data_IF_156585683749
#
_entry.id   IF_156585683749
#
_cell.length_a   1.000
_cell.length_b   1.000
_cell.length_c   1.000
_cell.angle_alpha   90.00
_cell.angle_beta   90.00
_cell.angle_gamma   90.00
#
_symmetry.space_group_name_H-M   'P 1'
#
loop_
_entity.id
_entity.type
_entity.pdbx_description
1 polymer ?
#
# COMPACT_ATOMS: atom_id res chain seq x y z
N UNK A 1 -9.31 -12.16 5.15
CA UNK A 1 -7.95 -12.24 4.96
C UNK A 1 -7.05 -12.93 5.72
N UNK A 2 -6.84 -14.09 4.90
CA UNK A 2 -5.59 -14.84 6.50
C UNK A 2 -4.20 -14.48 6.50
N UNK A 3 -4.12 -13.58 5.18
CA UNK A 3 -2.85 -13.25 5.19
C UNK A 3 -2.21 -12.43 6.07
N UNK A 4 -3.02 -11.16 6.68
CA UNK A 4 -2.89 -10.72 7.67
C UNK A 4 -2.32 -11.18 8.60
N UNK A 5 -2.96 -12.43 9.09
CA UNK A 5 -2.62 -13.02 10.49
C UNK A 5 -1.27 -14.10 10.47
N UNK A 6 -0.80 -14.44 9.04
CA UNK A 6 0.15 -15.27 8.77
C UNK A 6 0.68 -14.96 7.66
N UNK A 7 1.46 -14.19 7.08
CA UNK A 7 2.29 -13.98 5.69
C UNK A 7 3.03 -15.03 5.50
N UNK A 8 4.21 -15.19 6.16
CA UNK A 8 4.93 -16.74 6.12
C UNK A 8 4.61 -18.07 5.68
N UNK A 9 3.43 -18.68 6.49
CA UNK A 9 2.60 -19.71 6.01
C UNK A 9 1.79 -19.71 4.70
N UNK A 10 1.50 -18.61 4.09
CA UNK A 10 0.85 -18.31 3.09
C UNK A 10 1.78 -18.47 2.15
N UNK A 11 2.83 -17.38 2.25
CA UNK A 11 3.91 -16.87 1.18
C UNK A 11 2.93 -15.74 0.25
N UNK A 12 3.74 -15.19 -0.65
CA UNK A 12 3.96 -14.10 -1.68
C UNK A 12 4.09 -14.93 -3.27
N UNK A 13 3.59 -14.13 -3.60
CA UNK A 13 3.75 -14.32 -5.38
C UNK A 13 4.65 -13.07 -5.62
N UNK A 14 6.12 -13.64 -6.20
CA UNK A 14 7.37 -12.75 -6.88
C UNK A 14 7.44 -12.71 -7.63
N UNK A 15 7.83 -11.88 -8.44
CA UNK A 15 7.91 -11.59 -9.90
C UNK A 15 9.33 -10.23 -9.51
N UNK A 16 10.43 -10.67 -10.47
CA UNK A 16 11.29 -9.77 -10.92
C UNK A 16 10.96 -9.15 -12.42
N UNK A 17 10.89 -8.22 -12.64
CA UNK A 17 10.39 -7.25 -14.08
C UNK A 17 12.00 -6.68 -14.30
N UNK A 18 12.58 -6.71 -15.35
CA UNK A 18 13.74 -5.87 -15.75
C UNK A 18 13.23 -4.44 -16.95
N UNK A 19 13.39 -3.48 -17.19
CA UNK A 19 12.82 -2.62 -18.17
C UNK A 19 14.36 -1.91 -18.38
N UNK A 20 15.14 -1.95 -19.56
CA UNK A 20 16.22 -1.32 -20.07
C UNK A 20 15.82 0.22 -20.10
N UNK A 21 16.26 1.42 -19.66
CA UNK A 21 16.26 2.32 -19.72
C UNK A 21 16.09 3.20 -21.13
N UNK A 22 16.70 2.94 -22.05
CA UNK A 22 16.35 2.83 -23.47
C UNK A 22 15.16 2.80 -23.74
N UNK A 23 14.86 2.04 -23.67
CA UNK A 23 12.96 1.61 -23.79
C UNK A 23 12.41 2.54 -23.21
N UNK A 24 11.78 3.25 -21.66
CA UNK A 24 11.54 3.80 -21.24
C UNK A 24 11.74 4.95 -21.88
N UNK A 25 13.05 5.60 -22.51
CA UNK A 25 13.07 7.11 -23.06
C UNK A 25 12.42 6.78 -24.82
N UNK A 26 12.75 5.80 -25.21
CA UNK A 26 11.77 5.74 -26.20
C UNK A 26 10.37 5.87 -26.35
N UNK A 27 9.64 5.32 -24.88
CA UNK A 27 8.67 5.46 -24.82
C UNK A 27 7.86 6.87 -24.16
N UNK A 28 8.55 7.85 -23.84
CA UNK A 28 8.62 9.04 -23.78
C UNK A 28 8.48 9.76 -25.09
N UNK A 29 9.53 9.86 -25.72
CA UNK A 29 9.70 10.36 -26.85
C UNK A 29 8.43 9.82 -28.06
N UNK A 30 7.61 8.67 -27.95
CA UNK A 30 6.67 8.93 -28.47
C UNK A 30 5.78 9.39 -28.02
N UNK A 31 5.44 9.31 -26.71
CA UNK A 31 4.45 10.11 -25.82
C UNK A 31 4.28 11.74 -26.48
N UNK A 32 5.53 12.41 -25.82
CA UNK A 32 5.97 13.53 -26.30
C UNK A 32 5.79 14.12 -27.87
N UNK A 33 5.99 13.05 -28.58
CA UNK A 33 5.87 13.48 -30.27
C UNK A 33 4.04 13.68 -30.45
N UNK A 34 3.61 12.13 -29.75
CA UNK A 34 2.09 12.42 -30.17
C UNK A 34 1.34 14.08 -29.46
N UNK A 35 1.97 14.27 -28.57
CA UNK A 35 1.43 15.42 -27.85
C UNK A 35 1.46 16.54 -28.65
N UNK A 36 2.30 16.89 -29.21
CA UNK A 36 2.91 17.77 -29.94
C UNK A 36 1.91 17.56 -31.44
N UNK A 37 1.46 16.49 -32.17
CA UNK A 37 1.33 16.45 -33.16
C UNK A 37 -0.58 16.70 -32.80
N UNK A 38 -1.19 16.52 -31.28
CA UNK A 38 -2.61 16.29 -31.22
C UNK A 38 -3.20 17.61 -30.58
N UNK A 39 -1.90 18.73 -30.65
CA UNK A 39 -2.22 20.18 -29.59
C UNK A 39 -3.46 20.30 -28.78
N UNK A 40 -3.16 18.42 -27.79
CA UNK A 40 -4.12 18.38 -26.59
C UNK A 40 -3.48 19.69 -25.64
N UNK A 41 -2.09 20.58 -26.00
CA UNK A 41 -2.16 21.59 -24.73
C UNK A 41 -1.11 20.89 -23.57
N UNK A 42 -1.01 19.26 -23.57
CA UNK A 42 -0.21 19.08 -22.59
C UNK A 42 1.15 18.39 -22.73
N UNK A 43 2.04 19.14 -23.27
CA UNK A 43 3.33 18.37 -23.25
C UNK A 43 3.93 18.30 -21.58
N UNK A 44 3.84 17.02 -21.93
CA UNK A 44 4.47 16.19 -20.73
C UNK A 44 6.15 16.00 -20.38
N UNK A 45 6.48 16.75 -18.98
CA UNK A 45 7.62 16.81 -19.12
C UNK A 45 8.75 15.54 -18.34
N UNK A 46 9.45 15.05 -18.92
CA UNK A 46 9.67 13.66 -18.82
C UNK A 46 11.24 14.05 -18.32
N UNK A 47 11.58 13.48 -16.99
CA UNK A 47 13.07 14.30 -16.74
C UNK A 47 14.03 13.40 -16.96
N UNK A 48 13.26 11.94 -17.70
CA UNK A 48 14.08 11.13 -18.13
C UNK A 48 14.73 11.37 -19.76
N UNK A 49 13.76 12.17 -20.27
CA UNK A 49 14.18 12.71 -21.72
C UNK A 49 15.55 13.78 -21.84
N UNK A 50 15.09 14.76 -20.82
CA UNK A 50 15.69 15.99 -20.69
C UNK A 50 17.45 15.61 -19.88
N UNK A 51 17.56 14.51 -19.11
CA UNK A 51 18.72 14.13 -18.30
C UNK A 51 19.59 13.00 -19.06
N UNK A 52 20.56 13.39 -19.71
CA UNK A 52 21.64 12.22 -19.67
C UNK A 52 21.85 11.57 -18.43
N UNK A 53 22.23 10.61 -18.47
CA UNK A 53 22.01 9.69 -17.22
C UNK A 53 24.03 9.59 -16.86
N UNK A 54 24.51 10.23 -16.08
CA UNK A 54 25.71 10.46 -16.15
C UNK A 54 26.28 9.18 -14.94
N UNK A 55 27.22 9.02 -15.48
CA UNK A 55 28.30 7.35 -14.35
C UNK A 55 28.08 7.70 -12.71
N UNK A 56 27.43 9.63 -12.02
CA UNK A 56 28.23 9.39 -10.83
C UNK A 56 26.65 10.19 -9.97
N UNK A 57 25.74 9.82 -10.81
CA UNK A 57 24.38 9.89 -10.79
C UNK A 57 24.20 8.57 -9.29
N UNK A 58 23.89 8.97 -7.75
CA UNK A 58 23.29 7.93 -7.30
C UNK A 58 22.03 7.09 -8.01
N UNK A 59 22.37 5.68 -7.60
CA UNK A 59 21.17 4.91 -8.43
C UNK A 59 19.56 5.76 -7.92
N UNK A 60 19.22 5.72 -6.58
CA UNK A 60 17.65 6.54 -6.22
C UNK A 60 17.65 7.24 -6.85
N UNK A 61 18.25 8.78 -7.12
CA UNK A 61 17.72 9.88 -8.14
C UNK A 61 17.43 9.43 -9.29
N UNK A 62 18.13 8.57 -9.98
CA UNK A 62 17.66 7.87 -11.31
C UNK A 62 16.08 6.98 -10.78
N UNK A 63 16.16 5.74 -9.95
CA UNK A 63 14.89 5.18 -9.76
C UNK A 63 13.95 5.97 -9.64
N UNK A 64 14.24 7.64 -8.60
CA UNK A 64 12.94 8.49 -8.73
C UNK A 64 12.27 8.77 -9.51
N UNK A 65 13.11 9.41 -10.28
CA UNK A 65 12.54 10.05 -11.78
C UNK A 65 12.43 9.30 -12.69
N UNK A 66 12.64 7.46 -13.18
CA UNK A 66 11.94 6.35 -13.79
C UNK A 66 10.80 5.93 -13.36
N UNK A 67 10.29 5.72 -12.13
CA UNK A 67 9.16 5.97 -11.35
C UNK A 67 7.96 6.99 -11.48
N UNK A 68 8.70 8.22 -11.42
CA UNK A 68 7.53 9.70 -11.91
C UNK A 68 7.37 9.80 -13.17
N UNK A 69 8.25 9.66 -13.90
CA UNK A 69 8.03 9.52 -15.25
C UNK A 69 6.93 8.58 -16.16
N UNK A 70 7.76 6.69 -15.80
CA UNK A 70 6.83 5.55 -15.86
C UNK A 70 5.31 5.95 -15.50
N UNK A 71 4.91 6.94 -14.15
CA UNK A 71 3.75 6.94 -13.67
C UNK A 71 3.34 7.86 -14.48
N UNK A 72 3.78 9.07 -14.88
CA UNK A 72 2.88 9.90 -15.95
C UNK A 72 2.58 9.48 -17.51
N UNK A 73 3.76 8.97 -17.45
CA UNK A 73 3.22 7.58 -19.20
C UNK A 73 2.14 6.97 -18.83
N UNK A 74 2.22 6.25 -18.21
CA UNK A 74 0.89 5.19 -17.80
C UNK A 74 -0.34 6.06 -17.80
N UNK A 75 -0.13 7.30 -16.85
CA UNK A 75 -1.45 7.63 -16.81
C UNK A 75 -2.13 8.24 -18.22
N UNK A 76 -1.08 9.08 -19.11
CA UNK A 76 -1.29 9.27 -20.01
C UNK A 76 -1.50 8.65 -21.40
N UNK A 77 -0.96 7.16 -21.13
CA UNK A 77 -1.48 6.28 -21.74
C UNK A 77 -3.32 5.58 -21.66
N UNK A 78 -3.34 5.80 -20.36
CA UNK A 78 -4.75 5.57 -20.10
C UNK A 78 -5.65 6.67 -20.48
N UNK A 79 -5.24 7.77 -20.62
CA UNK A 79 -6.57 8.99 -21.09
C UNK A 79 -6.71 8.53 -22.48
N UNK A 80 -6.29 8.50 -23.51
CA UNK A 80 -6.83 8.13 -24.91
C UNK A 80 -6.88 6.45 -24.89
N UNK A 81 -8.12 6.45 -25.69
CA UNK A 81 -8.21 5.34 -26.56
C UNK A 81 -7.78 5.25 -28.03
N UNK A 82 -6.28 4.27 -28.19
CA UNK A 82 -5.61 4.91 -29.02
C UNK A 82 -6.11 4.22 -30.23
N UNK A 83 -6.77 5.11 -30.89
CA UNK A 83 -6.82 3.85 -32.41
C UNK A 83 -5.41 3.93 -33.10
N UNK A 84 -5.62 2.76 -33.69
CA UNK A 84 -3.87 1.96 -34.46
C UNK A 84 -2.93 3.31 -34.45
N UNK A 85 -2.22 3.20 -33.27
CA UNK A 85 -0.52 4.16 -33.88
C UNK A 85 0.23 3.91 -33.17
N UNK A 86 -0.14 4.04 -31.55
CA UNK A 86 0.94 3.84 -30.38
C UNK A 86 0.70 2.73 -29.24
N UNK A 87 -0.74 2.30 -29.05
CA UNK A 87 -1.01 1.19 -27.90
C UNK A 87 -2.24 0.61 -29.04
N UNK A 88 -2.26 -1.01 -29.15
CA UNK A 88 -3.25 -1.66 -30.16
C UNK A 88 -4.17 -1.94 -28.81
N UNK A 89 -5.33 -0.98 -28.57
CA UNK A 89 -6.43 -1.42 -28.20
C UNK A 89 -6.59 -2.12 -26.77
N UNK A 90 -5.91 -2.63 -26.13
CA UNK A 90 -5.67 -3.67 -25.35
C UNK A 90 -5.04 -3.14 -23.79
N UNK A 91 -4.95 -2.05 -23.74
CA UNK A 91 -4.80 -1.50 -21.93
C UNK A 91 -6.23 -1.63 -21.18
N UNK A 92 -5.44 -2.43 -20.11
CA UNK A 92 -6.47 -2.85 -19.33
C UNK A 92 -7.51 -1.58 -18.89
N UNK A 93 -8.63 -1.89 -19.19
CA UNK A 93 -9.24 -0.72 -18.29
C UNK A 93 -9.49 -0.73 -17.01
N UNK A 94 -8.76 0.22 -16.27
CA UNK A 94 -8.88 0.34 -14.67
C UNK A 94 -10.35 0.52 -14.06
N UNK A 95 -10.49 -1.14 -13.92
CA UNK A 95 -11.75 -0.85 -13.19
C UNK A 95 -12.05 -1.11 -11.95
N UNK A 96 -11.09 -1.10 -11.06
CA UNK A 96 -10.90 -1.16 -9.53
C UNK A 96 -9.57 -1.51 -9.06
N UNK A 97 -8.57 -0.11 -9.42
CA UNK A 97 -7.50 -0.24 -8.66
C UNK A 97 -7.52 0.87 -7.83
N UNK A 98 -7.21 0.98 -6.53
CA UNK A 98 -7.33 2.09 -5.39
C UNK A 98 -6.14 2.05 -4.23
N UNK A 99 -5.21 3.29 -4.11
CA UNK A 99 -4.21 3.69 -3.27
C UNK A 99 -4.47 4.64 -2.40
N UNK A 100 -3.70 4.86 -1.42
CA UNK A 100 -4.00 5.31 0.01
C UNK A 100 -4.43 6.72 -0.55
N UNK A 101 -3.91 7.49 -1.22
CA UNK A 101 -4.09 8.95 -1.53
C UNK A 101 -6.03 8.68 -1.62
N UNK A 102 -5.86 7.44 -2.11
CA UNK A 102 -7.45 7.92 -3.03
C UNK A 102 -8.40 7.53 -2.12
N UNK A 103 -8.20 6.49 -0.99
CA UNK A 103 -9.11 6.33 0.04
C UNK A 103 -10.12 7.62 0.48
N UNK A 104 -9.52 8.34 0.97
CA UNK A 104 -9.83 9.70 1.60
C UNK A 104 -10.87 10.09 0.46
N UNK A 105 -10.73 9.67 -0.99
CA UNK A 105 -11.69 10.62 -2.13
C UNK A 105 -12.84 9.65 -2.23
N UNK A 106 -12.96 8.27 -1.95
CA UNK A 106 -13.78 7.35 -2.41
C UNK A 106 -14.99 7.85 -0.96
N UNK A 107 -14.75 8.22 0.06
CA UNK A 107 -15.46 8.66 0.99
C UNK A 107 -16.28 9.02 0.73
N UNK A 108 -15.99 10.81 -0.13
CA UNK A 108 -16.58 11.89 -0.90
C UNK A 108 -17.87 11.78 -1.88
N UNK A 109 -17.35 10.21 -3.10
CA UNK A 109 -18.03 10.17 -4.42
C UNK A 109 -18.75 8.90 -4.36
N UNK A 110 -18.96 8.58 -3.15
CA UNK A 110 -20.01 6.81 -2.97
C UNK A 110 -21.15 7.48 -2.41
N UNK A 111 -21.17 8.99 -2.67
CA UNK A 111 -22.67 9.93 -3.02
C UNK A 111 -23.01 10.56 -4.31
N UNK A 112 -22.00 11.02 -5.08
CA UNK A 112 -21.46 11.15 -6.27
C UNK A 112 -20.75 10.58 -7.50
N UNK A 113 -21.19 10.02 -7.67
CA UNK A 113 -20.90 9.63 -9.23
C UNK A 113 -21.59 8.27 -9.52
N UNK A 114 -22.48 8.17 -10.86
CA UNK A 114 -23.01 7.16 -11.64
C UNK A 114 -22.60 8.11 -13.03
N UNK A 115 -21.81 9.26 -12.79
CA UNK A 115 -22.00 10.21 -14.12
C UNK A 115 -20.50 10.49 -14.77
N UNK A 116 -19.62 10.62 -14.14
CA UNK A 116 -18.20 10.96 -14.65
C UNK A 116 -17.33 9.57 -14.64
N UNK A 117 -16.57 8.68 -15.34
CA UNK A 117 -15.87 7.44 -15.33
C UNK A 117 -14.60 8.52 -14.91
N UNK A 118 -13.94 7.66 -13.53
CA UNK A 118 -13.06 7.95 -12.88
C UNK A 118 -11.85 7.71 -13.49
N UNK A 119 -10.70 9.14 -13.63
CA UNK A 119 -9.68 8.67 -14.11
C UNK A 119 -8.74 8.74 -12.76
N UNK A 120 -8.00 7.98 -12.82
CA UNK A 120 -6.97 7.70 -11.70
C UNK A 120 -5.23 8.06 -12.31
N UNK A 121 -4.88 9.59 -12.00
CA UNK A 121 -3.44 9.75 -12.89
C UNK A 121 -2.57 9.34 -11.53
N UNK A 122 -2.30 8.33 -11.26
CA UNK A 122 -1.05 7.80 -10.56
C UNK A 122 -1.03 6.40 -9.86
N UNK A 123 -1.87 5.45 -10.24
CA UNK A 123 -2.24 4.11 -9.68
C UNK A 123 -1.74 2.85 -9.68
N UNK A 124 -0.27 2.80 -10.74
CA UNK A 124 0.19 1.68 -11.13
C UNK A 124 2.08 1.17 -10.66
N UNK A 125 2.27 2.36 -10.32
CA UNK A 125 3.39 2.29 -9.53
C UNK A 125 3.85 2.72 -8.73
N UNK A 126 2.54 3.29 -7.32
CA UNK A 126 2.77 3.54 -6.16
C UNK A 126 3.05 2.04 -5.36
N UNK A 127 4.47 2.06 -3.82
CA UNK A 127 4.63 1.20 -3.79
C UNK A 127 3.72 0.30 -3.02
N UNK A 128 2.29 0.32 -3.00
CA UNK A 128 1.20 -0.58 -2.56
C UNK A 128 0.02 -0.11 -3.19
N UNK A 129 -0.83 -1.02 -3.75
CA UNK A 129 -2.18 -1.06 -4.65
C UNK A 129 -2.80 -2.54 -4.29
N UNK A 130 -4.27 -1.73 -4.12
CA UNK A 130 -5.50 -2.81 -4.50
C UNK A 130 -5.51 -3.10 -5.27
N UNK A 131 -6.26 -4.33 -5.61
CA UNK A 131 -6.91 -4.81 -6.75
C UNK A 131 -8.55 -5.31 -5.69
N UNK A 132 -9.37 -4.96 -6.15
CA UNK A 132 -10.54 -4.78 -5.29
C UNK A 132 -11.44 -6.15 -5.76
N UNK A 133 -11.59 -6.12 -7.54
CA UNK A 133 -12.26 -7.40 -8.08
C UNK A 133 -11.38 -8.71 -7.56
N UNK A 134 -10.04 -8.75 -7.52
CA UNK A 134 -9.88 -10.12 -7.07
C UNK A 134 -9.11 -10.16 -5.89
N UNK A 135 -9.89 -9.24 -4.89
CA UNK A 135 -9.53 -9.21 -3.59
C UNK A 135 -7.92 -9.12 -2.79
N UNK A 136 -6.84 -8.97 -3.92
CA UNK A 136 -5.37 -9.02 -4.40
C UNK A 136 -4.64 -7.54 -3.86
N UNK A 137 -3.55 -7.92 -3.02
CA UNK A 137 -2.57 -6.87 -2.40
C UNK A 137 -1.25 -7.55 -3.30
N UNK A 138 -0.89 -5.88 -3.86
CA UNK A 138 0.51 -5.88 -4.50
C UNK A 138 1.37 -4.93 -3.85
N UNK A 139 2.68 -5.01 -3.55
CA UNK A 139 3.95 -3.66 -3.50
C UNK A 139 4.54 -4.31 -4.48
N UNK A 140 5.07 -2.89 -5.30
CA UNK A 140 5.98 -2.57 -5.93
C UNK A 140 6.98 -1.76 -5.78
N UNK A 141 8.75 -2.35 -5.66
CA UNK A 141 10.17 -1.90 -5.19
C UNK A 141 10.67 -1.99 -6.92
N UNK A 142 10.57 -0.50 -7.42
CA UNK A 142 11.59 -0.31 -8.34
C UNK A 142 12.96 -0.08 -8.15
N UNK A 143 14.01 -0.38 -8.20
CA UNK A 143 15.36 -0.17 -8.40
C UNK A 143 16.01 -0.34 -9.62
N UNK A 144 16.90 1.12 -9.48
CA UNK A 144 17.91 1.08 -10.39
C UNK A 144 19.35 0.74 -10.47
N UNK A 145 19.07 -0.76 -11.40
CA UNK A 145 20.83 -1.49 -11.75
C UNK A 145 21.11 -1.14 -13.13
N UNK A 146 21.75 0.37 -13.35
CA UNK A 146 22.55 0.47 -15.01
C UNK A 146 23.14 -0.66 -15.95
N UNK A 147 22.18 -0.32 -16.93
CA UNK A 147 21.47 0.33 -17.80
C UNK A 147 19.46 -0.02 -17.81
N UNK A 148 19.80 -0.66 -16.49
CA UNK A 148 18.50 -1.64 -16.38
C UNK A 148 17.60 -0.40 -15.13
N UNK A 149 15.75 -0.37 -15.69
CA UNK A 149 15.32 -0.78 -14.13
C UNK A 149 14.34 -1.79 -13.52
N UNK A 150 15.34 -2.18 -12.43
CA UNK A 150 14.55 -3.51 -12.01
C UNK A 150 13.07 -3.54 -10.73
N UNK A 151 11.71 -3.96 -11.62
CA UNK A 151 11.42 -3.48 -10.80
C UNK A 151 10.37 -4.92 -9.95
N UNK A 152 11.09 -5.57 -8.62
CA UNK A 152 10.09 -5.94 -8.06
C UNK A 152 8.61 -6.03 -7.68
N UNK A 153 8.10 -7.02 -7.85
CA UNK A 153 6.33 -7.33 -7.55
C UNK A 153 6.21 -7.98 -6.68
N UNK A 154 5.91 -7.87 -5.65
CA UNK A 154 5.06 -8.71 -4.71
C UNK A 154 3.72 -9.18 -4.64
N UNK A 155 2.92 -10.06 -4.82
CA UNK A 155 1.38 -10.15 -4.79
C UNK A 155 0.90 -10.91 -3.47
N UNK A 156 -0.18 -10.92 -2.85
CA UNK A 156 -0.82 -12.19 -2.01
C UNK A 156 -1.48 -13.24 -2.81
N UNK A 157 -2.07 -12.61 -3.91
CA UNK A 157 -2.41 -13.90 -5.06
C UNK A 157 -1.59 -13.96 -6.07
N UNK A 158 -1.97 -15.19 -6.84
CA UNK A 158 -1.35 -15.38 -8.20
C UNK A 158 -1.14 -14.14 -9.56
N UNK A 159 -2.77 -13.60 -9.28
CA UNK A 159 -3.84 -13.27 -10.06
C UNK A 159 -3.31 -11.63 -10.34
N UNK A 160 -2.60 -10.96 -8.78
CA UNK A 160 -1.99 -9.93 -8.85
C UNK A 160 -0.83 -9.69 -9.94
N UNK A 161 0.53 -10.65 -9.41
CA UNK A 161 1.59 -10.91 -10.23
C UNK A 161 1.46 -10.88 -12.12
N UNK A 162 0.14 -11.45 -12.31
CA UNK A 162 -0.44 -11.77 -13.58
C UNK A 162 -0.84 -10.44 -14.19
N UNK A 163 -1.54 -9.89 -13.44
CA UNK A 163 -1.96 -8.43 -13.79
C UNK A 163 -1.21 -7.15 -14.03
N UNK A 164 0.00 -7.17 -13.10
CA UNK A 164 1.21 -6.46 -13.62
C UNK A 164 1.82 -6.87 -14.65
N UNK A 165 2.22 -8.24 -14.82
CA UNK A 165 2.82 -8.42 -15.70
C UNK A 165 1.68 -8.08 -17.22
N UNK A 166 0.36 -8.47 -17.31
CA UNK A 166 -0.20 -8.50 -18.53
C UNK A 166 -0.63 -6.55 -19.07
N UNK A 167 -0.06 -5.70 -17.56
CA UNK A 167 0.09 -4.20 -18.12
C UNK A 167 1.14 -3.98 -18.86
N UNK A 168 2.37 -4.62 -17.87
CA UNK A 168 3.97 -4.10 -18.78
C UNK A 168 3.43 -4.78 -20.01
N UNK A 169 3.02 -5.87 -20.89
CA UNK A 169 3.03 -6.55 -21.94
C UNK A 169 2.11 -5.94 -22.54
N UNK A 170 1.33 -4.79 -22.13
CA UNK A 170 0.29 -4.08 -22.78
C UNK A 170 1.52 -2.84 -23.46
N UNK A 171 2.44 -2.59 -23.26
CA UNK A 171 2.83 -1.30 -23.32
C UNK A 171 3.96 -1.92 -24.73
N UNK A 172 4.01 -1.50 -26.11
CA UNK A 172 4.78 -2.46 -26.88
C UNK A 172 6.51 -2.17 -26.86
N UNK A 173 6.60 -1.09 -27.05
CA UNK A 173 7.75 -0.47 -26.55
C UNK A 173 8.58 -0.90 -25.47
N UNK A 174 7.88 -1.10 -23.97
CA UNK A 174 8.56 -1.91 -22.94
C UNK A 174 8.33 -3.37 -23.04
N UNK A 175 7.20 -3.89 -23.38
CA UNK A 175 6.75 -5.43 -23.44
C UNK A 175 7.22 -5.93 -24.15
N UNK A 176 8.15 -5.97 -25.24
CA UNK A 176 8.69 -6.50 -26.03
C UNK A 176 10.15 -6.58 -25.60
N UNK A 177 10.48 -5.78 -24.54
CA UNK A 177 11.83 -5.95 -23.88
C UNK A 177 12.35 -6.15 -22.58
N UNK A 178 10.79 -6.36 -22.02
CA UNK A 178 10.82 -6.38 -20.56
C UNK A 178 11.65 -7.99 -20.44
N UNK A 179 12.09 -8.31 -19.45
CA UNK A 179 12.48 -9.15 -19.47
C UNK A 179 12.46 -9.89 -17.67
N UNK A 180 11.46 -11.16 -17.75
CA UNK A 180 11.37 -11.60 -16.23
C UNK A 180 12.34 -12.09 -15.70
N UNK A 181 13.57 -11.67 -15.27
CA UNK A 181 14.60 -12.10 -14.16
C UNK A 181 14.14 -13.23 -12.96
N UNK A 182 12.84 -13.43 -12.36
CA UNK A 182 12.61 -14.13 -11.25
C UNK A 182 11.10 -13.90 -10.95
N UNK A 183 10.54 -15.33 -10.98
CA UNK A 183 9.14 -15.61 -10.66
C UNK A 183 8.89 -16.74 -9.61
N UNK A 184 8.18 -16.63 -8.46
CA UNK A 184 7.89 -17.61 -8.25
C UNK A 184 6.83 -17.64 -6.69
N UNK A 185 6.74 -18.26 -6.11
CA UNK A 185 5.98 -18.15 -4.63
C UNK A 185 6.92 -17.87 -3.34
N UNK A 186 7.12 -17.20 -2.75
CA UNK A 186 8.13 -17.40 -1.58
C UNK A 186 7.50 -17.08 -0.28
N UNK A 187 8.23 -18.14 0.40
CA UNK A 187 7.75 -17.78 1.96
C UNK A 187 8.82 -17.90 3.08
N UNK A 188 10.07 -16.69 2.65
CA UNK A 188 11.15 -16.19 3.41
C UNK A 188 10.54 -14.84 4.03
N UNK A 189 10.93 -14.68 5.02
CA UNK A 189 10.17 -13.35 5.82
C UNK A 189 10.40 -11.82 5.13
N UNK A 190 11.71 -12.28 4.34
CA UNK A 190 12.14 -10.96 3.44
C UNK A 190 10.99 -10.56 2.25
N UNK A 191 10.14 -11.82 2.20
CA UNK A 191 9.62 -11.43 0.82
C UNK A 191 7.93 -11.13 1.07
N UNK A 192 7.56 -12.13 2.63
CA UNK A 192 6.34 -12.30 3.03
C UNK A 192 5.74 -11.24 3.82
N UNK A 193 6.64 -10.04 3.76
CA UNK A 193 5.88 -8.98 4.48
C UNK A 193 5.91 -7.65 3.47
N UNK A 194 6.36 -7.86 2.46
CA UNK A 194 6.80 -6.70 1.24
C UNK A 194 5.03 -6.54 1.31
N UNK A 195 4.19 -6.68 0.63
CA UNK A 195 2.65 -6.37 0.39
C UNK A 195 1.80 -6.61 1.64
N UNK A 196 2.41 -6.06 2.48
CA UNK A 196 1.59 -6.05 3.86
C UNK A 196 0.96 -4.76 4.10
N UNK A 197 1.67 -3.63 3.98
CA UNK A 197 0.78 -1.87 4.14
C UNK A 197 -0.11 -2.49 3.06
N UNK A 198 0.04 -3.05 1.62
CA UNK A 198 -0.98 -2.63 0.29
C UNK A 198 -2.14 -3.66 1.09
N UNK A 199 -2.16 -5.03 1.88
CA UNK A 199 -3.06 -6.01 2.28
C UNK A 199 -3.74 -5.59 3.50
N UNK A 200 -3.01 -4.85 4.47
CA UNK A 200 -3.64 -3.81 5.34
C UNK A 200 -4.76 -2.65 4.87
N UNK A 201 -4.45 -1.86 3.87
CA UNK A 201 -5.27 -1.36 2.89
C UNK A 201 -6.43 -1.90 2.25
N UNK A 202 -6.25 -2.93 1.85
CA UNK A 202 -7.11 -3.67 1.43
C UNK A 202 -8.67 -4.20 2.24
N UNK A 203 -7.59 -4.83 3.70
CA UNK A 203 -9.06 -4.96 4.37
C UNK A 203 -9.33 -3.75 5.17
N UNK A 204 -8.91 -2.71 5.27
CA UNK A 204 -9.46 -1.68 6.22
C UNK A 204 -10.41 -0.85 5.32
N UNK A 205 -10.45 -0.88 3.43
CA UNK A 205 -10.94 -0.78 2.45
C UNK A 205 -12.33 -1.50 2.05
N UNK A 206 -12.43 -2.89 2.79
CA UNK A 206 -13.55 -4.05 2.22
C UNK A 206 -13.73 -4.60 3.60
N UNK A 207 -13.31 -5.46 3.83
CA UNK A 207 -13.67 -6.35 5.33
C UNK A 207 -14.12 -5.62 6.23
N UNK A 208 -12.86 -4.71 6.79
CA UNK A 208 -13.43 -3.54 7.45
C UNK A 208 -14.26 -2.70 7.82
N UNK A 209 -14.63 -2.53 6.77
CA UNK A 209 -15.82 -1.07 6.48
C UNK A 209 -17.31 -1.96 6.88
N UNK A 210 -17.67 -0.23 7.83
CA UNK A 210 -18.79 -0.61 8.43
C UNK A 210 -18.77 -1.90 9.53
N UNK A 211 -17.40 -2.53 10.27
CA UNK A 211 -17.10 -3.14 11.55
C UNK A 211 -16.30 -2.36 12.36
N UNK A 212 -15.85 -1.68 11.84
CA UNK A 212 -14.81 -0.47 12.62
C UNK A 212 -15.03 0.41 12.66
N UNK A 213 -15.07 1.57 13.80
CA UNK A 213 -14.86 2.52 13.80
C UNK A 213 -14.42 3.74 12.55
N UNK A 214 -14.88 4.50 12.34
CA UNK A 214 -14.05 5.44 10.87
C UNK A 214 -13.38 6.31 11.49
N UNK A 215 -13.07 6.86 12.89
CA UNK A 215 -11.76 7.38 13.14
C UNK A 215 -10.64 6.29 13.19
N UNK A 216 -10.74 5.09 13.67
CA UNK A 216 -9.73 4.00 13.71
C UNK A 216 -9.05 3.95 12.38
N UNK A 217 -10.35 3.71 11.41
CA UNK A 217 -9.78 3.26 9.86
C UNK A 217 -8.92 4.82 9.38
N UNK A 218 -9.65 5.63 9.62
CA UNK A 218 -8.42 7.21 9.20
C UNK A 218 -7.19 6.60 10.16
N UNK A 219 -6.90 6.52 11.46
CA UNK A 219 -5.05 6.19 11.50
C UNK A 219 -4.97 4.90 10.72
N UNK A 220 -5.25 3.92 10.13
CA UNK A 220 -4.46 3.20 10.03
C UNK A 220 -4.31 3.58 8.04
N UNK A 221 -5.24 4.53 8.06
CA UNK A 221 -5.26 4.86 6.49
C UNK A 221 -3.86 6.06 6.71
N UNK A 222 -3.97 7.47 7.73
CA UNK A 222 -2.70 8.15 8.00
C UNK A 222 -1.21 6.48 8.05
N UNK A 223 -1.17 5.69 8.60
CA UNK A 223 -0.92 4.67 9.21
C UNK A 223 0.31 4.37 7.80
N UNK A 224 -0.76 3.81 6.78
CA UNK A 224 -0.04 3.50 5.24
C UNK A 224 0.44 4.47 4.86
N UNK A 225 0.17 5.57 4.75
CA UNK A 225 0.01 7.07 4.27
C UNK A 225 1.58 7.54 4.31
N UNK A 226 1.53 7.34 5.90
CA UNK A 226 2.94 8.18 6.19
C UNK A 226 4.37 7.32 6.18
N UNK A 227 3.90 5.37 6.48
CA UNK A 227 4.84 4.22 5.49
C UNK A 227 5.03 4.93 4.38
N UNK A 228 4.12 5.16 3.26
CA UNK A 228 5.06 5.14 2.12
C UNK A 228 5.64 6.42 1.55
N UNK A 229 5.46 7.20 2.65
CA UNK A 229 6.42 8.74 2.24
C UNK A 229 7.44 8.46 3.03
N UNK A 230 7.70 6.92 4.00
CA UNK A 230 9.23 6.58 4.51
C UNK A 230 9.01 7.80 5.93
N UNK A 231 8.01 8.13 6.01
CA UNK A 231 7.73 8.63 7.63
C UNK A 231 7.57 8.00 8.78
N UNK A 232 8.25 6.52 9.01
CA UNK A 232 8.00 5.43 10.14
C UNK A 232 7.84 5.91 11.00
N UNK A 233 8.10 6.93 11.81
CA UNK A 233 7.93 7.20 13.05
C UNK A 233 6.40 7.76 13.05
N UNK A 234 5.74 8.84 12.12
CA UNK A 234 4.76 8.82 12.34
C UNK A 234 3.78 7.73 12.12
N UNK A 235 4.50 6.94 10.88
CA UNK A 235 3.25 5.53 10.55
C UNK A 235 3.31 4.81 11.72
N UNK A 236 4.20 5.17 13.03
CA UNK A 236 3.78 4.00 14.40
C UNK A 236 3.16 4.79 15.39
N UNK A 237 3.33 5.94 15.21
CA UNK A 237 2.31 6.91 16.58
C UNK A 237 1.11 6.23 16.24
N UNK A 238 0.57 6.73 14.64
CA UNK A 238 -0.98 6.47 14.22
C UNK A 238 -1.25 5.20 14.53
N UNK A 239 -0.68 4.37 14.27
CA UNK A 239 -0.86 2.81 14.33
C UNK A 239 -1.12 2.51 16.26
N UNK A 240 -0.27 3.40 17.08
CA UNK A 240 -0.66 2.85 18.51
C UNK A 240 -1.56 3.69 19.13
N UNK A 241 -1.86 5.09 18.07
CA UNK A 241 -3.19 5.60 18.74
C UNK A 241 -4.55 4.86 18.61
N UNK A 242 -4.37 4.04 17.18
CA UNK A 242 -5.52 3.01 17.18
C UNK A 242 -5.66 2.19 18.28
N UNK A 243 -5.09 1.44 18.29
CA UNK A 243 -4.64 0.11 19.40
C UNK A 243 -4.90 1.00 20.75
N UNK A 244 -4.30 2.50 21.24
CA UNK A 244 -4.95 3.34 22.36
C UNK A 244 -6.27 3.41 22.72
N UNK A 245 -6.76 4.00 21.57
CA UNK A 245 -8.06 4.01 21.40
C UNK A 245 -9.13 2.69 22.11
N UNK A 246 -9.04 1.95 21.24
CA UNK A 246 -9.21 0.26 21.37
C UNK A 246 -9.37 -0.11 22.68
N UNK A 247 -8.32 0.33 23.29
CA UNK A 247 -7.88 -0.41 24.32
C UNK A 247 -8.62 0.38 25.58
N UNK A 248 -8.69 1.73 25.46
CA UNK A 248 -9.63 2.57 26.14
C UNK A 248 -11.41 2.25 26.11
N UNK A 249 -11.52 1.68 25.17
CA UNK A 249 -13.07 1.62 24.93
C UNK A 249 -13.18 0.45 25.40
N UNK A 250 -12.48 -0.61 25.54
CA UNK A 250 -12.37 -2.02 26.80
C UNK A 250 -12.51 -1.70 27.97
N UNK A 251 -11.83 -0.88 28.16
CA UNK A 251 -11.48 0.01 29.86
C UNK A 251 -13.15 0.07 30.20
N UNK A 252 -13.45 1.07 29.61
CA UNK A 252 -14.46 1.90 29.84
C UNK A 252 -15.90 0.82 29.71
N UNK A 253 -16.02 -0.01 28.80
CA UNK A 253 -16.72 -0.96 29.04
C UNK A 253 -16.94 -2.13 30.22
N UNK A 254 -15.59 -2.31 30.29
CA UNK A 254 -15.14 -3.11 31.27
C UNK A 254 -15.52 -2.86 33.08
N UNK A 255 -14.98 -1.76 33.28
CA UNK A 255 -15.22 -0.65 34.70
C UNK A 255 -16.48 0.16 34.08
N UNK A 256 -17.03 0.33 33.68
CA UNK A 256 -17.72 1.74 33.50
C UNK A 256 -17.70 3.11 34.35
N UNK A 257 -16.23 3.28 33.38
CA UNK A 257 -15.61 4.35 34.05
C UNK A 257 -14.52 5.08 32.83
N UNK A 258 -14.97 6.12 32.66
CA UNK A 258 -13.69 6.96 31.93
C UNK A 258 -12.45 6.53 31.74
N UNK A 259 -11.77 6.19 30.49
CA UNK A 259 -9.88 5.31 30.62
C UNK A 259 -9.50 6.43 30.66
N UNK A 260 -8.20 6.00 31.88
CA UNK A 260 -7.14 7.07 32.64
C UNK A 260 -6.35 7.06 31.13
N UNK A 261 -5.92 8.67 31.62
CA UNK A 261 -4.82 9.09 29.91
C UNK A 261 -3.34 8.46 30.45
N UNK A 262 -3.41 6.90 30.25
CA UNK A 262 -2.37 6.10 30.54
C UNK A 262 -1.78 5.83 29.27
N UNK A 263 -0.29 5.59 29.18
CA UNK A 263 -0.22 5.08 28.00
C UNK A 263 -0.26 3.58 27.51
N UNK A 264 -0.24 3.68 26.42
CA UNK A 264 -0.79 2.35 25.86
C UNK A 264 -0.49 0.98 27.17
N UNK A 265 1.04 0.75 26.98
CA UNK A 265 1.42 0.10 28.19
C UNK A 265 0.53 -0.69 29.78
N UNK A 266 0.84 0.80 30.04
CA UNK A 266 0.25 0.74 31.37
C UNK A 266 -1.59 0.61 31.47
N UNK A 267 -2.17 1.28 30.47
CA UNK A 267 -3.76 0.98 30.07
C UNK A 267 -3.63 -0.30 29.87
N UNK A 268 -3.24 -1.14 28.86
CA UNK A 268 -3.42 -2.43 28.85
C UNK A 268 -2.80 -3.48 29.84
N UNK A 269 -2.09 -3.09 30.77
CA UNK A 269 -1.65 -3.57 32.22
C UNK A 269 -2.90 -3.75 33.26
N UNK A 270 -3.20 -2.43 33.33
CA UNK A 270 -4.82 -1.89 34.13
C UNK A 270 -5.92 -3.36 33.94
N UNK A 271 -6.29 -3.09 32.04
CA UNK A 271 -7.26 -4.23 31.49
C UNK A 271 -7.01 -5.45 31.91
N UNK A 272 -5.99 -6.37 31.73
CA UNK A 272 -5.30 -7.52 32.01
C UNK A 272 -5.39 -7.83 33.52
N UNK A 273 -5.55 -6.98 34.77
CA UNK A 273 -6.46 -7.37 36.24
C UNK A 273 -7.38 -7.72 36.26
N UNK A 274 -8.38 -7.24 35.35
CA UNK A 274 -9.90 -7.74 35.18
C UNK A 274 -9.52 -8.97 33.81
N UNK A 275 -9.69 -8.87 33.10
CA UNK A 275 -9.64 -9.83 31.73
C UNK A 275 -8.43 -10.08 31.30
N UNK A 276 -7.96 -11.18 30.85
CA UNK A 276 -6.83 -11.52 30.50
C UNK A 276 -6.86 -11.35 28.84
N UNK A 277 -5.99 -11.29 27.67
CA UNK A 277 -5.70 -11.10 26.56
C UNK A 277 -5.09 -12.57 26.50
N UNK A 278 -5.92 -12.73 25.33
CA UNK A 278 -5.10 -14.20 24.81
C UNK A 278 -3.43 -13.82 24.52
N UNK A 279 -2.44 -15.11 24.60
CA UNK A 279 -1.40 -14.25 24.46
C UNK A 279 -0.52 -14.48 23.39
N UNK A 280 -1.37 -14.40 21.88
CA UNK A 280 -1.27 -13.92 20.88
C UNK A 280 -1.68 -12.29 20.34
N UNK A 281 -2.82 -11.72 21.31
CA UNK A 281 -3.63 -10.38 21.20
C UNK A 281 -2.42 -9.81 21.79
N UNK A 282 -1.92 -10.52 22.90
CA UNK A 282 -1.02 -9.60 24.04
C UNK A 282 0.45 -9.42 23.71
N UNK A 283 0.76 -10.41 22.16
CA UNK A 283 2.01 -10.35 21.44
C UNK A 283 1.90 -8.44 20.85
N UNK A 284 0.71 -8.80 20.10
CA UNK A 284 0.43 -8.04 18.95
C UNK A 284 0.35 -6.11 19.93
N UNK A 285 -0.04 -6.18 20.87
CA UNK A 285 -0.18 -4.96 21.90
C UNK A 285 1.15 -4.55 22.37
N UNK A 286 1.86 -5.76 22.87
CA UNK A 286 3.49 -5.51 23.30
C UNK A 286 4.61 -5.09 22.46
N UNK A 287 4.08 -5.95 20.80
CA UNK A 287 4.94 -5.09 19.65
C UNK A 287 4.58 -3.59 19.11
N UNK A 288 3.41 -2.63 19.27
CA UNK A 288 3.01 -1.73 18.71
C UNK A 288 3.36 -0.85 20.00
N UNK A 289 3.57 -1.51 21.46
CA UNK A 289 3.67 -0.80 22.54
C UNK A 289 5.94 -0.31 22.02
N UNK A 290 6.62 -1.16 21.75
CA UNK A 290 7.30 -1.39 21.81
C UNK A 290 8.46 -0.16 20.64
N UNK A 291 7.40 -0.49 19.70
CA UNK A 291 7.74 0.38 18.44
C UNK A 291 7.28 1.96 18.52
N UNK A 292 6.30 2.09 19.51
CA UNK A 292 5.81 3.27 19.91
C UNK A 292 7.05 4.08 20.99
N UNK A 293 7.49 3.18 22.12
CA UNK A 293 8.34 3.84 22.59
C UNK A 293 9.70 3.94 22.14
N UNK A 294 10.05 3.35 21.32
CA UNK A 294 11.34 3.55 20.18
C UNK A 294 11.04 4.81 19.41
N UNK A 295 9.67 5.24 18.77
CA UNK A 295 9.73 6.30 18.07
C UNK A 295 9.32 7.60 18.87
N UNK A 296 8.82 7.51 20.15
CA UNK A 296 8.46 9.04 20.87
C UNK A 296 9.85 9.25 21.72
N UNK A 297 10.59 8.58 22.42
CA UNK A 297 11.58 8.53 22.97
C UNK A 297 12.91 8.23 22.38
N UNK A 298 13.85 8.86 22.12
CA UNK A 298 15.31 9.22 21.68
C UNK A 298 15.96 7.94 22.09
N UNK A 299 15.33 6.67 21.97
CA UNK A 299 16.17 5.36 22.14
C UNK A 299 17.45 5.27 21.05
N UNK A 300 18.22 4.16 21.81
CA UNK A 300 18.92 3.64 21.11
C UNK A 300 18.77 3.00 19.63
N UNK A 301 17.24 2.40 19.61
CA UNK A 301 16.59 1.63 18.18
C UNK A 301 16.55 2.78 17.40
N UNK A 302 17.11 2.31 16.15
CA UNK A 302 16.75 3.04 14.77
C UNK A 302 15.70 2.87 14.44
N UNK A 303 14.35 3.58 14.00
CA UNK A 303 12.92 3.48 13.85
C UNK A 303 13.14 3.22 12.07
N UNK A 304 13.18 2.40 11.58
CA UNK A 304 12.96 1.90 9.90
C UNK A 304 11.49 1.41 9.95
N UNK A 305 11.50 0.70 8.35
CA UNK A 305 10.58 0.15 7.81
C UNK A 305 9.88 -1.02 8.74
N UNK A 306 10.71 -1.45 9.14
CA UNK A 306 10.94 -2.72 9.98
C UNK A 306 9.53 -2.58 10.88
N UNK A 307 10.32 -1.54 11.97
CA UNK A 307 9.13 -0.87 13.20
C UNK A 307 8.00 -0.62 13.10
N UNK A 308 8.05 0.08 11.49
CA UNK A 308 6.62 0.35 11.42
C UNK A 308 5.83 -0.52 10.71
N UNK A 309 6.16 -1.79 9.88
CA UNK A 309 5.06 -2.27 9.60
C UNK A 309 4.67 -2.98 10.57
N UNK A 310 5.88 -3.45 11.82
CA UNK A 310 5.60 -4.60 12.83
C UNK A 310 4.22 -3.59 13.52
N UNK A 311 4.10 -2.19 13.84
CA UNK A 311 3.33 -1.62 14.43
C UNK A 311 1.99 -1.63 13.83
N UNK A 312 2.25 -1.38 12.25
CA UNK A 312 0.32 -1.85 12.06
C UNK A 312 0.07 -2.87 11.98
N UNK A 313 1.28 -4.15 11.41
CA UNK A 313 1.00 -5.54 11.75
C UNK A 313 0.04 -5.61 13.47
N UNK A 314 0.47 -5.15 14.17
CA UNK A 314 0.29 -5.55 15.96
C UNK A 314 -1.32 -4.95 16.04
N UNK A 315 -1.35 -3.46 15.24
CA UNK A 315 -3.05 -2.69 15.71
C UNK A 315 -3.39 -3.63 14.63
N UNK A 316 -2.85 -3.84 13.27
CA UNK A 316 -4.23 -4.48 12.45
C UNK A 316 -5.33 -5.88 13.24
N UNK A 317 -4.07 -6.89 13.74
CA UNK A 317 -4.49 -8.08 14.05
C UNK A 317 -4.89 -7.68 15.75
N UNK A 318 -4.61 -7.00 16.31
CA UNK A 318 -5.54 -6.53 17.88
C UNK A 318 -6.78 -6.33 17.24
N UNK A 319 -7.07 -5.01 16.58
CA UNK A 319 -8.25 -4.80 16.27
C UNK A 319 -8.92 -5.70 15.14
N UNK A 320 -8.62 -6.56 14.55
CA UNK A 320 -9.56 -7.54 14.02
C UNK A 320 -10.12 -8.90 15.10
N UNK A 321 -9.31 -8.77 16.22
CA UNK A 321 -9.54 -9.83 16.99
C UNK A 321 -10.42 -8.99 18.12
N UNK A 322 -10.22 -7.54 18.38
CA UNK A 322 -11.37 -7.43 19.23
C UNK A 322 -12.93 -7.00 18.46
N UNK A 323 -12.68 -6.16 17.11
CA UNK A 323 -14.41 -6.90 16.79
C UNK A 323 -15.07 -8.32 16.46
N UNK A 324 -13.84 -8.96 15.70
CA UNK A 324 -14.51 -9.92 15.65
C UNK A 324 -14.55 -11.35 16.41
N UNK A 325 -14.01 -11.27 17.49
CA UNK A 325 -13.94 -11.96 18.22
C UNK A 325 -14.19 -12.14 20.45
N UNK A 326 -13.28 -10.54 20.37
CA UNK A 326 -12.89 -9.69 21.32
C UNK A 326 -13.97 -9.01 22.07
N UNK A 327 -13.84 -8.40 23.08
CA UNK A 327 -14.76 -8.27 24.01
C UNK A 327 -15.74 -7.09 23.55
N UNK A 328 -15.78 -6.36 22.35
CA UNK A 328 -16.66 -5.30 21.54
C UNK A 328 -17.26 -6.65 20.45
N UNK A 329 -17.26 -7.79 20.23
CA UNK A 329 -17.89 -8.24 18.88
C UNK A 329 -19.50 -8.43 19.00
N UNK A 330 -19.74 -8.16 20.32
CA UNK A 330 -21.25 -7.97 20.89
C UNK A 330 -21.63 -6.78 20.12
N UNK A 331 -21.23 -5.66 20.06
CA UNK A 331 -21.92 -4.11 19.98
C UNK A 331 -22.13 -4.20 18.34
N UNK A 332 -20.73 -4.95 17.39
CA UNK A 332 -21.25 -5.10 15.85
C UNK A 332 -22.41 -5.64 15.46
N UNK A 333 -22.77 -6.21 15.84
CA UNK A 333 -24.06 -7.68 16.02
C UNK A 333 -25.54 -7.18 16.55
N UNK A 334 -25.21 -5.63 17.74
CA UNK A 334 -26.69 -5.02 17.40
C UNK A 334 -26.87 -3.41 16.40
N UNK A 335 -25.62 -2.92 15.86
CA UNK A 335 -25.88 -2.21 15.06
C UNK A 335 -26.32 -2.54 13.58
N UNK A 336 -25.83 -3.80 13.12
CA UNK A 336 -26.05 -4.68 11.88
C UNK A 336 -28.13 -5.74 11.88
N UNK A 337 -28.56 -5.11 12.91
CA UNK A 337 -29.98 -5.19 12.76
C UNK A 337 -30.77 -3.75 12.87
#
# INVERSE_FOLDING_TARGET
>A
MNYLFDPNKLGVYFTTVEISISSLKKLFQEIHEFDKKTEVGRTQDFKLLEREIPSHYSSEAVTQWAIEDLSKALNHLNIYEPKEGILSSKILRPQTLVTTQYLGFIRRRAQIDKSTGAFFPDAYLKPNICLLNTMDAISVKPSFHSPNLIIDVFSVKQSGSQTFRKLIDSIPIIGEKAEIIERGKKHSSRYCYEPYPAAAMLWTSTIAYGTIPEDLLNFFDGSIRYWEKQEWRISIILSAIAVESILAEIYEEQFHKIAPPDPLGALRDKIEKKQKFPPKTRNDINLVNQSRIASVHRSSMQVGEREARNALMGAIRFTHWTFSEGSLSRITSRASK
#
